data_IF_683691560475
#
_entry.id   IF_683691560475
#
_cell.length_a   1.000
_cell.length_b   1.000
_cell.length_c   1.000
_cell.angle_alpha   90.00
_cell.angle_beta   90.00
_cell.angle_gamma   90.00
#
_symmetry.space_group_name_H-M   'P 1'
#
loop_
_entity.id
_entity.type
_entity.pdbx_description
1 polymer ?
#
# COMPACT_ATOMS: atom_id res chain seq x y z
N UNK A 1 2.54 -11.17 10.98
CA UNK A 1 3.05 -12.21 10.48
C UNK A 1 4.60 -12.49 10.09
N UNK A 2 5.23 -11.49 11.43
CA UNK A 2 7.01 -11.67 10.25
C UNK A 2 7.07 -13.00 10.76
N UNK A 3 8.01 -13.40 10.14
CA UNK A 3 8.98 -14.70 9.89
C UNK A 3 10.02 -14.44 10.86
N UNK A 4 10.52 -15.77 12.02
CA UNK A 4 11.90 -15.69 12.35
C UNK A 4 13.04 -15.14 11.38
N UNK A 5 13.04 -15.67 10.27
CA UNK A 5 13.98 -15.58 9.45
C UNK A 5 13.89 -13.60 8.54
N UNK A 6 12.84 -13.32 9.44
CA UNK A 6 12.75 -11.75 8.51
C UNK A 6 13.03 -10.78 9.62
N UNK A 7 12.70 -11.31 10.66
CA UNK A 7 12.75 -10.27 11.95
C UNK A 7 13.92 -9.85 12.50
N UNK A 8 15.53 -10.21 12.33
CA UNK A 8 16.59 -9.85 12.38
C UNK A 8 17.13 -8.82 10.89
N UNK A 9 16.55 -8.72 9.85
CA UNK A 9 16.77 -8.08 8.55
C UNK A 9 16.08 -6.28 8.47
N UNK A 10 14.88 -6.54 9.50
CA UNK A 10 14.05 -5.90 10.00
C UNK A 10 14.81 -4.42 10.66
N UNK A 11 15.98 -4.53 11.46
CA UNK A 11 16.71 -3.63 12.16
C UNK A 11 17.74 -2.79 10.96
N UNK A 12 17.46 -2.86 9.54
CA UNK A 12 18.61 -2.42 8.71
C UNK A 12 17.88 -1.34 7.63
N UNK A 13 16.39 -1.71 8.41
CA UNK A 13 15.51 -0.42 7.46
C UNK A 13 14.47 0.27 8.79
N UNK A 14 14.18 1.63 8.15
CA UNK A 14 13.11 2.30 9.35
C UNK A 14 11.77 2.88 8.47
N UNK A 15 11.65 1.71 7.41
CA UNK A 15 10.46 2.12 6.58
C UNK A 15 10.35 0.83 5.88
N UNK A 16 8.95 0.68 6.17
CA UNK A 16 8.61 -1.03 5.22
C UNK A 16 7.28 -0.30 4.36
N UNK A 17 7.49 -1.07 3.14
CA UNK A 17 6.40 -1.19 2.33
C UNK A 17 5.70 -2.43 1.95
N UNK A 18 4.44 -2.63 2.11
CA UNK A 18 3.43 -3.89 1.91
C UNK A 18 3.15 -3.78 0.79
N UNK A 19 3.08 -4.94 -0.28
CA UNK A 19 2.46 -5.50 -0.97
C UNK A 19 2.06 -6.96 -1.30
N UNK A 20 0.91 -7.37 -2.00
CA UNK A 20 0.71 -9.06 -1.96
C UNK A 20 -0.56 -9.20 -1.45
N UNK A 21 -0.55 -10.23 -1.73
CA UNK A 21 -1.83 -11.03 -1.23
C UNK A 21 -2.20 -11.80 0.44
N UNK A 22 -2.60 -11.74 1.05
CA UNK A 22 -4.08 -11.72 0.86
C UNK A 22 -3.89 -10.60 1.91
N UNK A 23 -4.97 -9.60 1.49
CA UNK A 23 -4.87 -8.20 1.98
C UNK A 23 -5.35 -8.05 3.52
N UNK A 24 -6.44 -8.79 3.55
CA UNK A 24 -7.42 -9.13 5.22
C UNK A 24 -5.97 -10.44 6.09
N UNK A 25 -5.83 -11.03 5.15
CA UNK A 25 -5.01 -11.91 6.05
C UNK A 25 -3.22 -11.99 5.98
N UNK A 26 -2.49 -11.96 5.17
CA UNK A 26 -0.88 -12.17 5.12
C UNK A 26 -0.66 -10.84 5.17
N UNK A 27 -1.43 -9.59 4.85
CA UNK A 27 -0.84 -8.15 4.60
C UNK A 27 -1.51 -7.14 5.63
N UNK A 28 -2.26 -7.78 6.42
CA UNK A 28 -3.15 -7.49 7.64
C UNK A 28 -2.35 -7.68 8.88
N UNK A 29 -2.06 -8.55 8.74
CA UNK A 29 -1.76 -9.36 10.17
C UNK A 29 0.40 -9.44 10.23
N UNK A 30 0.73 -9.10 9.13
CA UNK A 30 2.56 -8.38 8.68
C UNK A 30 2.21 -6.28 9.23
N UNK A 31 0.97 -5.93 9.15
CA UNK A 31 1.25 -4.23 8.99
C UNK A 31 0.87 -4.63 10.57
N UNK A 32 -0.13 -5.38 11.14
CA UNK A 32 -0.06 -5.55 12.51
C UNK A 32 1.05 -5.69 13.79
N UNK A 33 1.51 -6.61 13.49
CA UNK A 33 2.85 -7.26 13.59
C UNK A 33 4.33 -6.19 13.54
N UNK A 34 4.21 -5.65 12.31
CA UNK A 34 4.92 -4.54 12.37
C UNK A 34 5.05 -2.79 12.98
N UNK A 35 3.38 -2.46 13.20
CA UNK A 35 2.90 -1.39 14.24
C UNK A 35 2.92 -1.57 15.54
N UNK A 36 3.24 -2.61 16.13
CA UNK A 36 3.40 -3.32 17.42
C UNK A 36 4.94 -3.10 18.29
N UNK A 37 5.70 -3.00 16.63
CA UNK A 37 7.11 -1.73 17.23
C UNK A 37 7.11 -1.03 17.14
N UNK A 38 7.45 0.04 18.46
CA UNK A 38 6.97 1.35 18.72
C UNK A 38 7.77 2.54 17.38
N UNK A 39 9.06 1.71 16.90
CA UNK A 39 9.49 2.32 15.78
C UNK A 39 9.19 2.44 14.43
N UNK A 40 8.39 1.94 13.87
CA UNK A 40 7.53 1.59 13.12
C UNK A 40 6.32 1.93 12.90
N UNK A 41 5.99 2.56 13.78
CA UNK A 41 4.45 3.51 13.97
C UNK A 41 4.62 4.48 12.99
N UNK A 42 3.34 4.60 11.96
CA UNK A 42 3.48 5.60 10.80
C UNK A 42 4.23 5.42 9.83
N UNK A 43 5.15 3.94 10.07
CA UNK A 43 6.14 4.14 9.12
C UNK A 43 6.45 3.00 8.21
N UNK A 44 4.69 2.16 8.32
CA UNK A 44 4.56 0.57 7.15
C UNK A 44 3.48 1.55 6.23
N UNK A 45 3.85 1.25 5.18
CA UNK A 45 3.54 2.28 4.03
C UNK A 45 2.54 1.17 3.10
N UNK A 46 1.25 0.58 2.79
CA UNK A 46 0.59 -0.39 2.71
C UNK A 46 -0.33 0.54 1.25
N UNK A 47 0.48 -0.30 -0.41
CA UNK A 47 0.20 0.30 -1.29
C UNK A 47 -0.91 -0.27 -1.80
N UNK A 48 -2.25 0.64 -1.53
CA UNK A 48 -3.31 0.27 -1.80
C UNK A 48 -3.75 -0.50 -3.31
N UNK A 49 -3.21 0.09 -4.29
CA UNK A 49 -2.91 -0.33 -5.92
C UNK A 49 -1.97 -1.53 -5.64
N UNK A 50 -1.50 -2.38 -4.77
CA UNK A 50 -0.37 -3.09 -5.09
C UNK A 50 -0.99 -4.55 -4.12
N UNK A 51 -2.35 -4.50 -3.20
CA UNK A 51 -2.94 -5.16 -2.58
C UNK A 51 -3.84 -6.13 -3.02
N UNK A 52 -4.28 -7.02 -2.82
CA UNK A 52 -5.61 -7.67 -3.45
C UNK A 52 -5.92 -9.06 -2.21
N UNK A 53 -7.52 -9.60 -2.34
CA UNK A 53 -7.99 -10.47 -1.53
C UNK A 53 -8.77 -11.42 -2.76
N UNK A 54 -8.90 -12.60 -2.34
CA UNK A 54 -9.99 -13.45 -3.29
C UNK A 54 -11.85 -12.51 -3.15
N UNK A 55 -11.90 -12.31 -2.45
CA UNK A 55 -13.30 -11.39 -1.88
C UNK A 55 -13.03 -10.25 -1.86
N UNK A 56 -13.33 -8.79 -3.19
CA UNK A 56 -13.50 -7.76 -3.38
C UNK A 56 -13.52 -6.88 -2.06
N UNK A 57 -14.46 -7.30 -1.06
CA UNK A 57 -15.12 -6.19 0.15
C UNK A 57 -13.70 -6.36 1.55
N UNK A 58 -13.23 -7.49 1.10
CA UNK A 58 -12.45 -7.68 2.11
C UNK A 58 -11.24 -6.60 2.00
N UNK A 59 -10.84 -5.81 1.20
CA UNK A 59 -9.48 -5.03 0.53
C UNK A 59 -10.30 -3.86 1.32
N UNK A 60 -10.61 -3.18 1.22
CA UNK A 60 -11.50 -1.90 2.10
C UNK A 60 -11.47 -1.60 3.71
N UNK A 61 -11.98 -2.97 3.84
CA UNK A 61 -12.09 -3.68 5.68
C UNK A 61 -10.17 -3.97 5.95
N UNK A 62 -9.49 -4.22 5.19
CA UNK A 62 -8.22 -4.41 5.81
C UNK A 62 -7.52 -3.09 5.68
N UNK A 63 -7.44 -2.42 4.83
CA UNK A 63 -7.30 -1.20 4.51
C UNK A 63 -7.54 0.07 5.48
N UNK A 64 -8.96 -0.14 5.77
CA UNK A 64 -9.02 0.75 6.95
C UNK A 64 -8.50 0.18 8.47
N UNK A 65 -8.64 -1.51 8.62
CA UNK A 65 -8.27 -1.60 9.58
C UNK A 65 -6.56 -1.23 10.12
N UNK A 66 -6.01 -1.18 9.02
CA UNK A 66 -4.39 -0.93 9.10
C UNK A 66 -4.16 0.73 8.74
N UNK A 67 -5.05 1.38 8.55
CA UNK A 67 -5.04 3.12 8.94
C UNK A 67 -5.30 3.25 10.35
N UNK A 68 -6.50 2.50 11.18
CA UNK A 68 -6.72 2.56 12.40
C UNK A 68 -5.75 2.42 13.46
N UNK A 69 -4.76 1.45 12.63
CA UNK A 69 -3.36 0.77 13.41
C UNK A 69 -2.72 1.72 13.36
N UNK A 70 -2.37 2.77 12.59
CA UNK A 70 -0.92 3.60 12.37
C UNK A 70 -0.53 3.08 10.83
N UNK A 71 -0.48 2.61 10.25
CA UNK A 71 -0.15 2.17 8.82
C UNK A 71 -0.14 3.55 7.86
N UNK A 72 0.26 3.84 7.20
CA UNK A 72 0.41 4.95 5.94
C UNK A 72 -0.46 3.84 4.37
N UNK A 73 -1.73 4.16 4.22
CA UNK A 73 -2.14 3.84 2.85
C UNK A 73 -2.07 4.89 2.06
N UNK A 74 -1.33 4.67 0.99
CA UNK A 74 -0.97 5.62 -0.05
C UNK A 74 -0.87 4.43 -1.33
N UNK A 75 -0.97 4.75 -2.64
CA UNK A 75 -0.46 4.42 -3.80
C UNK A 75 0.89 4.15 -4.19
N UNK A 76 1.01 3.17 -5.19
CA UNK A 76 2.58 3.05 -6.11
C UNK A 76 2.99 4.04 -6.59
N UNK A 77 2.64 4.98 -7.21
CA UNK A 77 2.60 6.34 -7.64
C UNK A 77 2.99 7.43 -7.02
N UNK A 78 2.13 7.49 -5.76
CA UNK A 78 1.81 8.55 -4.75
C UNK A 78 3.51 8.15 -4.13
N UNK A 79 3.91 6.61 -3.56
CA UNK A 79 5.09 6.32 -3.28
C UNK A 79 6.03 6.44 -3.74
N UNK A 80 6.46 5.87 -4.97
CA UNK A 80 7.64 6.75 -5.53
C UNK A 80 7.79 8.66 -6.04
N UNK A 81 6.69 8.90 -6.29
CA UNK A 81 7.21 10.62 -6.23
C UNK A 81 7.57 10.96 -4.60
N UNK A 82 7.26 10.07 -3.52
CA UNK A 82 7.15 10.66 -2.18
C UNK A 82 9.02 10.52 -1.58
N UNK A 83 9.50 9.37 -2.51
CA UNK A 83 10.94 8.78 -2.49
C UNK A 83 11.78 10.02 -3.54
N UNK A 84 10.99 10.95 -4.48
CA UNK A 84 11.93 11.52 -5.21
C UNK A 84 12.38 12.68 -4.38
N UNK A 85 11.11 12.99 -3.65
CA UNK A 85 11.15 14.44 -2.83
C UNK A 85 10.53 15.59 -3.86
N UNK A 86 11.76 16.86 -3.82
CA UNK A 86 11.47 17.85 -4.72
C UNK A 86 11.76 17.73 -5.97
N UNK A 87 12.42 16.33 -6.61
CA UNK A 87 12.33 15.83 -7.91
C UNK A 87 13.49 16.56 -8.68
N UNK A 88 14.21 17.40 -7.74
CA UNK A 88 15.78 18.20 -8.30
C UNK A 88 17.16 17.61 -8.79
N UNK A 89 17.21 15.86 -8.38
CA UNK A 89 17.98 15.27 -8.90
C UNK A 89 18.02 14.77 -10.21
N UNK A 90 19.01 14.86 -10.71
CA UNK A 90 19.02 13.68 -12.27
C UNK A 90 19.01 12.69 -12.17
N UNK A 91 19.20 11.98 -11.10
CA UNK A 91 18.89 9.79 -10.73
C UNK A 91 17.17 10.45 -10.54
N UNK A 92 16.30 11.01 -10.54
CA UNK A 92 14.82 11.10 -10.46
C UNK A 92 14.11 11.02 -11.77
N UNK A 93 15.13 11.48 -12.79
CA UNK A 93 14.87 11.08 -14.33
C UNK A 93 14.37 9.75 -14.64
N UNK A 94 14.81 8.65 -14.02
CA UNK A 94 14.15 7.55 -14.67
C UNK A 94 13.16 6.89 -13.85
N UNK A 95 12.81 7.37 -13.01
CA UNK A 95 11.70 7.22 -12.17
C UNK A 95 10.49 7.74 -12.88
N UNK A 96 10.62 9.22 -13.05
CA UNK A 96 9.52 9.94 -13.74
C UNK A 96 9.41 9.28 -15.19
N UNK A 97 10.24 8.55 -15.64
CA UNK A 97 9.73 7.99 -17.03
C UNK A 97 9.17 6.71 -16.65
N UNK A 98 9.69 5.70 -15.83
CA UNK A 98 9.32 4.51 -15.38
C UNK A 98 7.18 4.73 -14.98
N UNK A 99 7.07 5.75 -14.17
CA UNK A 99 5.63 6.14 -13.93
C UNK A 99 5.27 6.47 -14.82
N UNK A 100 5.24 7.14 -15.99
CA UNK A 100 4.69 7.67 -17.32
C UNK A 100 4.71 6.61 -18.09
N UNK A 101 5.52 5.73 -18.17
CA UNK A 101 5.12 4.11 -18.90
C UNK A 101 4.15 3.41 -18.17
N UNK A 102 3.92 3.39 -17.23
CA UNK A 102 3.10 2.11 -16.32
C UNK A 102 2.00 2.94 -16.04
N UNK A 103 1.61 4.07 -16.25
CA UNK A 103 0.76 5.29 -15.93
C UNK A 103 -1.11 4.63 -16.38
N UNK A 104 -0.93 3.13 -17.82
CA UNK A 104 -1.90 2.91 -17.98
C UNK A 104 -2.28 1.64 -17.34
N UNK A 105 -1.32 1.07 -16.51
CA UNK A 105 -1.07 -0.39 -16.04
C UNK A 105 -1.77 0.61 -14.43
N UNK A 106 -1.09 1.71 -14.04
CA UNK A 106 -1.27 2.30 -12.26
C UNK A 106 -2.81 2.14 -12.66
N UNK A 107 -3.28 2.66 -13.44
CA UNK A 107 -4.98 3.26 -13.09
C UNK A 107 -5.83 2.23 -13.40
N UNK A 108 -5.43 1.27 -14.12
CA UNK A 108 -6.15 -0.14 -14.00
C UNK A 108 -5.64 -0.96 -12.54
N UNK A 109 -4.80 -0.57 -12.31
CA UNK A 109 -4.88 -1.35 -10.81
C UNK A 109 -5.46 -0.73 -9.85
N UNK A 110 -5.23 0.61 -9.64
CA UNK A 110 -6.53 1.21 -8.84
C UNK A 110 -7.91 0.94 -9.08
N UNK A 111 -8.14 0.57 -10.60
CA UNK A 111 -9.34 0.84 -10.59
C UNK A 111 -10.07 -0.73 -10.60
N UNK A 112 -9.58 -1.46 -10.41
CA UNK A 112 -9.89 -3.03 -10.15
C UNK A 112 -9.46 -3.44 -8.49
N UNK A 113 -8.94 -2.71 -8.25
CA UNK A 113 -8.12 -3.50 -6.63
C UNK A 113 -8.80 -2.71 -5.69
N UNK A 114 -9.29 -1.00 -6.04
CA UNK A 114 -9.63 -0.43 -5.04
C UNK A 114 -11.17 -0.45 -5.03
N UNK A 115 -12.06 -0.73 -4.16
CA UNK A 115 -13.48 -0.56 -4.42
C UNK A 115 -14.01 0.65 -5.08
N UNK A 116 -14.24 1.11 -6.14
CA UNK A 116 -15.01 2.45 -6.61
C UNK A 116 -16.29 2.31 -5.87
N UNK A 117 -16.87 3.17 -5.46
CA UNK A 117 -18.18 3.77 -5.04
C UNK A 117 -19.20 2.96 -6.14
N UNK A 118 -19.53 2.49 -6.04
CA UNK A 118 -20.48 1.17 -7.47
C UNK A 118 -21.18 2.59 -7.61
N UNK A 119 -22.00 2.71 -8.49
CA UNK A 119 -22.43 4.33 -8.81
C UNK A 119 -23.70 4.18 -7.81
N UNK A 120 -23.75 5.23 -6.88
CA UNK A 120 -25.02 5.36 -6.62
C UNK A 120 -26.29 4.36 -6.60
N UNK A 121 -26.31 3.39 -5.57
CA UNK A 121 -27.85 2.52 -5.41
C UNK A 121 -28.94 3.41 -5.65
N UNK A 122 -29.55 3.54 -6.85
CA UNK A 122 -30.60 3.77 -6.72
C UNK A 122 -31.72 3.44 -6.18
N UNK A 123 -31.97 4.34 -4.86
CA UNK A 123 -33.05 4.23 -4.33
C UNK A 123 -34.41 4.39 -5.27
N UNK A 124 -35.10 3.52 -5.97
CA UNK A 124 -35.73 3.56 -5.95
C UNK A 124 -36.70 4.25 -5.12
N UNK A 125 -37.84 5.52 -5.53
CA UNK A 125 -39.06 5.80 -4.92
C UNK A 125 -39.83 5.29 -5.64
#
# INVERSE_FOLDING_TARGET
MITDEVRPLLKNYDNIVLVGIEAHVCILQTALDLLEIPRFHKRVYILADAISACHELEIPLALDRMRDTGAVVTTSEAMLFQLMGDGSDSNDKPISDLIKAERANTAKALETLLPHPSGTATISN
#
